data_IF_119639851575
#
_entry.id   IF_119639851575
#
_cell.length_a   1.000
_cell.length_b   1.000
_cell.length_c   1.000
_cell.angle_alpha   90.00
_cell.angle_beta   90.00
_cell.angle_gamma   90.00
#
_symmetry.space_group_name_H-M   'P 1'
#
loop_
_entity.id
_entity.type
_entity.pdbx_description
1 polymer ?
#
# COMPACT_ATOMS: atom_id res chain seq x y z
N UNK A 1 2.78 16.69 -37.39
CA UNK A 1 2.91 18.08 -36.17
C UNK A 1 3.39 17.51 -34.77
N UNK A 2 4.66 16.57 -34.48
CA UNK A 2 5.05 15.92 -33.18
C UNK A 2 5.18 17.50 -32.34
N UNK A 3 3.97 17.74 -31.45
CA UNK A 3 3.79 18.36 -29.88
C UNK A 3 4.59 17.36 -29.23
N UNK A 4 5.82 17.00 -29.58
CA UNK A 4 6.70 16.37 -27.97
C UNK A 4 6.79 17.83 -27.64
N UNK A 5 5.60 18.09 -26.18
CA UNK A 5 5.33 18.59 -25.10
C UNK A 5 6.94 17.93 -23.84
N UNK A 6 7.28 18.82 -23.70
CA UNK A 6 8.31 18.20 -23.11
C UNK A 6 8.06 18.19 -21.84
N UNK A 7 7.99 17.09 -21.07
CA UNK A 7 7.03 16.43 -19.69
C UNK A 7 8.33 16.42 -18.42
N UNK A 8 9.54 16.81 -18.64
CA UNK A 8 10.26 17.27 -17.92
C UNK A 8 10.25 17.83 -16.72
N UNK A 9 9.95 16.96 -15.94
CA UNK A 9 9.75 18.14 -13.97
C UNK A 9 10.14 17.36 -13.08
N UNK A 10 10.61 18.24 -11.72
CA UNK A 10 10.70 17.46 -10.86
C UNK A 10 9.58 16.80 -10.22
N UNK A 11 8.17 17.38 -10.20
CA UNK A 11 7.45 16.65 -9.66
C UNK A 11 5.95 16.41 -10.51
N UNK A 12 5.55 14.84 -10.94
CA UNK A 12 4.72 14.55 -11.86
C UNK A 12 3.56 14.40 -10.77
N UNK A 13 2.08 15.19 -11.07
CA UNK A 13 0.91 14.56 -9.73
C UNK A 13 -0.21 13.93 -11.44
N UNK A 14 -0.13 12.49 -10.42
CA UNK A 14 -1.54 12.10 -11.47
C UNK A 14 -2.79 11.98 -11.11
N UNK A 15 -3.75 12.96 -11.70
CA UNK A 15 -4.96 13.15 -10.76
C UNK A 15 -6.27 12.58 -12.51
N UNK A 16 -5.68 11.53 -13.28
CA UNK A 16 -6.47 11.39 -14.33
C UNK A 16 -7.45 10.01 -14.32
N UNK A 17 -7.40 9.42 -13.22
CA UNK A 17 -8.81 8.60 -13.21
C UNK A 17 -8.47 7.41 -11.42
N UNK A 18 -9.10 8.13 -10.31
CA UNK A 18 -8.88 7.62 -9.03
C UNK A 18 -9.88 6.15 -8.91
N UNK A 19 -10.68 6.23 -7.93
CA UNK A 19 -11.51 4.80 -7.29
C UNK A 19 -12.75 4.59 -8.64
N UNK A 20 -13.40 5.19 -9.66
CA UNK A 20 -14.03 4.91 -10.67
C UNK A 20 -13.59 4.52 -11.68
N UNK A 21 -12.14 3.73 -11.89
CA UNK A 21 -11.57 3.26 -12.79
C UNK A 21 -12.28 1.55 -13.01
N UNK A 22 -12.75 1.46 -14.73
CA UNK A 22 -13.41 0.76 -15.30
C UNK A 22 -12.73 -0.28 -16.48
N UNK A 23 -11.94 -1.23 -16.51
CA UNK A 23 -12.09 -1.51 -17.43
C UNK A 23 -10.42 -1.34 -17.91
N UNK A 24 -9.92 -1.08 -19.13
CA UNK A 24 -8.47 -0.63 -19.22
C UNK A 24 -8.69 0.95 -19.48
N UNK A 25 -7.04 1.03 -19.29
CA UNK A 25 -6.85 2.95 -19.52
C UNK A 25 -6.93 2.90 -21.11
N UNK A 26 -6.91 4.05 -22.08
CA UNK A 26 -6.84 4.52 -23.34
C UNK A 26 -5.12 4.04 -23.81
N UNK A 27 -4.88 3.90 -25.33
CA UNK A 27 -3.59 3.47 -25.43
C UNK A 27 -2.59 5.18 -25.14
N UNK A 28 -3.19 6.31 -25.31
CA UNK A 28 -3.14 7.50 -25.16
C UNK A 28 -2.12 7.78 -23.78
N UNK A 29 -2.80 6.97 -22.39
CA UNK A 29 -2.73 6.77 -21.14
C UNK A 29 -1.98 6.00 -20.88
N UNK A 30 -0.64 5.88 -21.93
CA UNK A 30 0.57 5.14 -20.88
C UNK A 30 1.49 5.77 -20.18
N UNK A 31 1.41 5.47 -19.23
CA UNK A 31 1.72 6.26 -17.92
C UNK A 31 3.72 6.00 -17.70
N UNK A 32 3.68 4.93 -18.51
CA UNK A 32 5.43 4.77 -17.97
C UNK A 32 6.08 5.45 -19.31
N UNK A 33 5.53 5.78 -20.49
CA UNK A 33 6.13 6.62 -21.19
C UNK A 33 5.79 8.48 -20.68
N UNK A 34 5.01 8.57 -20.04
CA UNK A 34 4.72 9.91 -19.65
C UNK A 34 5.14 10.21 -18.49
N UNK A 35 5.72 9.66 -17.46
CA UNK A 35 6.74 10.26 -16.62
C UNK A 35 8.11 9.56 -16.70
N UNK A 36 8.80 9.29 -17.84
CA UNK A 36 9.64 9.04 -17.76
C UNK A 36 10.97 10.44 -17.59
N UNK A 37 10.73 11.24 -17.88
CA UNK A 37 11.61 12.44 -17.41
C UNK A 37 11.10 13.10 -16.24
N UNK A 38 10.06 12.42 -15.24
CA UNK A 38 9.51 12.85 -13.93
C UNK A 38 10.56 12.39 -13.04
N UNK A 39 11.03 13.04 -11.76
CA UNK A 39 12.09 13.09 -11.03
C UNK A 39 11.09 12.64 -9.71
N UNK A 40 9.61 12.80 -9.44
CA UNK A 40 9.10 12.30 -8.25
C UNK A 40 7.54 12.55 -8.96
N UNK A 41 6.82 10.98 -8.51
CA UNK A 41 5.79 10.99 -9.42
C UNK A 41 5.01 10.34 -8.12
N UNK A 42 3.47 11.15 -7.97
CA UNK A 42 2.37 11.73 -7.28
C UNK A 42 1.74 11.05 -7.31
N UNK A 43 0.25 9.80 -7.05
CA UNK A 43 -1.07 9.89 -7.08
C UNK A 43 -2.24 10.17 -6.48
N UNK A 44 -3.29 11.07 -7.19
CA UNK A 44 -4.20 11.51 -6.12
C UNK A 44 -5.26 10.14 -6.16
N UNK A 45 -5.24 9.76 -4.65
CA UNK A 45 -6.25 8.71 -3.91
C UNK A 45 -5.74 7.43 -4.65
N UNK A 46 -5.85 7.37 -5.72
CA UNK A 46 -5.86 5.98 -6.69
C UNK A 46 -4.75 6.16 -8.31
N UNK A 47 -3.24 6.05 -7.77
CA UNK A 47 -2.28 5.27 -8.91
C UNK A 47 -3.46 5.02 -10.32
N UNK A 48 -3.90 6.14 -11.17
CA UNK A 48 -4.89 5.46 -12.78
C UNK A 48 -4.54 4.14 -13.13
N UNK A 49 -5.52 3.04 -12.88
CA UNK A 49 -5.17 1.61 -14.30
C UNK A 49 -4.75 1.46 -12.74
N UNK A 50 -5.38 1.13 -11.42
CA UNK A 50 -6.05 0.72 -10.56
C UNK A 50 -7.12 0.37 -10.13
N UNK A 51 -7.83 -0.64 -10.28
CA UNK A 51 -9.42 -0.86 -9.68
C UNK A 51 -9.70 -1.23 -8.55
N UNK A 52 -11.08 -1.13 -8.21
CA UNK A 52 -11.17 -1.52 -6.57
C UNK A 52 -11.33 -3.03 -6.28
N UNK A 53 -10.28 -3.55 -7.21
CA UNK A 53 -10.15 -5.34 -6.79
C UNK A 53 -9.13 -5.22 -6.47
N UNK A 54 -8.01 -3.86 -6.55
CA UNK A 54 -6.39 -3.95 -6.97
C UNK A 54 -5.94 -4.53 -7.85
N UNK A 55 -6.61 -5.03 -9.30
CA UNK A 55 -6.23 -5.26 -10.09
C UNK A 55 -5.29 -4.00 -11.09
N UNK A 56 -4.50 -4.27 -11.75
CA UNK A 56 -3.20 -3.66 -12.11
C UNK A 56 -3.46 -2.94 -13.86
N UNK A 57 -3.58 -2.16 -14.98
CA UNK A 57 -3.58 -2.19 -16.09
C UNK A 57 -2.12 -2.20 -16.50
N UNK A 58 -1.38 -2.78 -17.20
CA UNK A 58 -0.16 -2.85 -17.85
C UNK A 58 0.14 -1.16 -18.31
N UNK A 59 -0.54 -0.36 -18.15
CA UNK A 59 -0.13 1.42 -18.47
C UNK A 59 -0.18 2.32 -17.35
N UNK A 60 -0.93 1.11 -16.26
CA UNK A 60 -0.96 2.21 -14.71
C UNK A 60 0.00 2.77 -14.64
N UNK A 61 -0.07 4.34 -13.58
CA UNK A 61 0.98 5.02 -13.28
C UNK A 61 1.31 4.35 -12.20
N UNK A 62 2.70 4.93 -12.51
CA UNK A 62 3.82 3.96 -10.84
C UNK A 62 3.76 5.43 -10.41
N UNK A 63 3.51 5.83 -8.90
CA UNK A 63 3.82 6.59 -8.23
C UNK A 63 4.92 6.15 -6.90
N UNK A 64 5.81 7.20 -6.58
CA UNK A 64 6.79 7.19 -5.40
C UNK A 64 5.92 7.43 -4.38
N UNK A 65 4.71 8.30 -4.39
CA UNK A 65 3.67 8.02 -3.41
C UNK A 65 2.59 8.49 -4.05
N UNK A 66 1.77 7.40 -3.19
CA UNK A 66 0.21 7.71 -3.21
C UNK A 66 -0.79 8.67 -1.75
N UNK A 67 -1.74 9.76 -2.38
CA UNK A 67 -2.02 10.23 -0.93
C UNK A 67 -3.57 9.36 -1.83
N UNK A 68 -4.04 8.66 -0.37
CA UNK A 68 -5.11 8.12 -0.34
C UNK A 68 -6.11 9.06 0.27
N UNK A 69 -7.46 9.55 -0.20
CA UNK A 69 -8.23 10.83 -0.07
C UNK A 69 -9.53 10.14 1.54
N UNK A 70 -9.02 10.90 2.35
CA UNK A 70 -9.97 10.29 3.53
C UNK A 70 -9.65 9.00 4.56
N UNK A 71 -9.65 7.95 4.06
CA UNK A 71 -9.10 6.89 4.23
C UNK A 71 -8.02 5.66 3.37
N UNK A 72 -7.59 4.88 3.66
CA UNK A 72 -6.60 3.75 2.56
C UNK A 72 -7.89 2.68 1.86
N UNK A 73 -7.54 2.66 0.78
CA UNK A 73 -8.57 1.87 0.09
C UNK A 73 -7.96 0.29 -0.11
N UNK A 74 -8.95 -0.87 -0.17
CA UNK A 74 -8.27 -2.02 -0.06
C UNK A 74 -7.59 -2.47 -1.55
N UNK A 75 -7.84 -1.84 -2.67
CA UNK A 75 -7.13 -2.03 -3.88
C UNK A 75 -5.52 -1.41 -4.10
N UNK A 76 -5.28 -0.63 -3.03
CA UNK A 76 -4.11 0.12 -3.02
C UNK A 76 -3.22 -1.38 -1.92
N UNK A 77 -3.75 -2.19 -1.05
CA UNK A 77 -3.06 -2.88 -0.59
C UNK A 77 -2.69 -4.48 -1.25
N UNK A 78 -2.77 -4.43 -2.48
CA UNK A 78 -3.09 -5.45 -3.42
C UNK A 78 -1.55 -5.99 -3.58
N UNK A 79 -1.15 -7.33 -3.63
CA UNK A 79 0.40 -7.71 -4.03
C UNK A 79 0.81 -7.05 -5.43
N UNK A 80 -0.06 -6.79 -6.26
CA UNK A 80 0.24 -6.37 -7.59
C UNK A 80 0.77 -4.83 -7.58
N UNK A 81 -0.57 -4.24 -7.03
CA UNK A 81 -0.45 -2.79 -6.74
C UNK A 81 1.05 -2.02 -5.72
N UNK A 82 1.33 -2.81 -5.10
CA UNK A 82 2.67 -2.66 -3.98
C UNK A 82 3.67 -2.16 -5.05
N UNK A 83 3.78 -1.90 -6.80
CA UNK A 83 4.76 -1.65 -7.44
C UNK A 83 4.38 -0.53 -8.14
N UNK A 84 3.21 -0.17 -7.42
CA UNK A 84 2.74 1.23 -8.15
C UNK A 84 1.83 2.54 -7.42
N UNK A 85 1.70 2.07 -6.28
CA UNK A 85 1.38 2.70 -5.08
C UNK A 85 2.88 3.83 -4.19
N UNK A 86 3.74 3.31 -4.34
CA UNK A 86 4.92 3.60 -3.54
C UNK A 86 4.64 3.85 -1.92
N UNK A 87 5.01 5.00 -1.27
CA UNK A 87 4.42 5.14 0.06
C UNK A 87 3.12 6.13 0.27
N UNK A 88 2.17 4.61 0.74
CA UNK A 88 1.02 5.64 1.42
C UNK A 88 0.44 6.11 2.44
N UNK A 89 -0.02 7.63 2.14
CA UNK A 89 -0.34 8.40 2.89
C UNK A 89 -1.54 8.62 2.78
N UNK A 90 -2.73 8.96 3.92
CA UNK A 90 -3.77 9.09 4.20
C UNK A 90 -4.07 10.56 4.24
N UNK A 91 -4.67 11.83 2.77
CA UNK A 91 -5.07 13.20 2.98
C UNK A 91 -6.48 13.35 3.48
N UNK A 92 -6.50 14.42 4.56
CA UNK A 92 -7.45 14.32 5.73
C UNK A 92 -8.32 14.91 4.30
N UNK A 93 -9.74 15.23 4.72
CA UNK A 93 -10.91 16.36 3.81
C UNK A 93 -11.49 17.06 4.90
N UNK A 94 -10.76 18.00 6.03
CA UNK A 94 -11.38 18.65 6.55
C UNK A 94 -11.87 18.66 7.63
N UNK A 95 -11.92 16.84 7.95
CA UNK A 95 -12.54 16.70 9.15
C UNK A 95 -11.37 15.10 10.05
N UNK A 96 -11.55 15.24 11.04
CA UNK A 96 -10.20 14.22 12.46
C UNK A 96 -11.58 13.28 11.35
N UNK A 97 -10.08 12.25 11.11
CA UNK A 97 -10.40 10.64 10.56
C UNK A 97 -11.37 9.72 10.97
N UNK A 98 -11.39 10.13 12.67
CA UNK A 98 -12.46 9.43 13.40
C UNK A 98 -14.04 9.78 13.30
N UNK A 99 -14.02 11.20 12.50
CA UNK A 99 -15.58 11.66 12.06
C UNK A 99 -15.72 11.09 10.90
N UNK A 100 -14.52 10.87 10.36
CA UNK A 100 -14.61 10.51 8.41
C UNK A 100 -15.29 9.53 8.25
N UNK A 101 -14.10 8.34 9.07
CA UNK A 101 -14.18 6.80 8.94
C UNK A 101 -15.70 5.97 9.65
N UNK A 102 -16.09 5.31 8.73
CA UNK A 102 -17.34 4.40 9.43
C UNK A 102 -16.86 2.64 9.94
N UNK A 103 -17.63 2.66 11.02
CA UNK A 103 -16.86 0.63 11.03
C UNK A 103 -17.00 0.06 10.10
N UNK A 104 -15.87 -1.11 10.03
CA UNK A 104 -14.97 -1.48 8.94
C UNK A 104 -14.46 -3.02 10.00
N UNK A 105 -14.17 -3.86 8.49
CA UNK A 105 -13.44 -5.17 9.07
C UNK A 105 -12.42 -5.48 8.41
N UNK A 106 -11.58 -3.95 7.66
CA UNK A 106 -10.45 -4.40 7.62
C UNK A 106 -9.53 -3.47 7.47
N UNK A 107 -8.46 -3.87 8.15
CA UNK A 107 -7.72 -2.71 8.46
C UNK A 107 -5.95 -3.23 8.19
N UNK A 108 -5.42 -1.66 7.89
CA UNK A 108 -3.69 -1.85 7.44
C UNK A 108 -3.04 -2.00 8.43
N UNK A 109 -2.50 -2.54 8.98
CA UNK A 109 -0.87 -2.67 10.66
C UNK A 109 -0.08 -1.96 10.33
N UNK A 110 0.11 -1.02 11.54
CA UNK A 110 1.23 0.11 11.61
C UNK A 110 2.10 -0.89 13.03
N UNK A 111 2.89 0.10 12.62
CA UNK A 111 4.24 -0.12 13.27
C UNK A 111 4.05 0.09 15.30
N UNK A 112 3.41 1.19 15.05
CA UNK A 112 2.35 0.89 16.59
C UNK A 112 1.36 0.40 16.70
N UNK A 113 0.93 -1.54 16.04
CA UNK A 113 -0.27 -1.96 16.66
C UNK A 113 0.75 -2.76 16.96
N UNK A 114 1.95 -3.11 17.43
CA UNK A 114 3.17 -4.30 17.72
C UNK A 114 3.00 -4.08 19.33
N UNK A 115 2.20 -5.12 19.97
CA UNK A 115 2.67 -5.34 21.54
C UNK A 115 3.32 -6.03 21.46
N UNK A 116 4.54 -6.24 22.01
CA UNK A 116 5.76 -6.68 22.05
C UNK A 116 5.46 -7.36 23.60
N UNK A 117 5.61 -8.66 23.54
CA UNK A 117 5.20 -9.62 25.38
C UNK A 117 6.96 -9.02 26.16
N UNK A 118 6.64 -7.92 26.35
CA UNK A 118 8.22 -7.43 27.42
C UNK A 118 6.98 -7.86 28.86
N UNK A 119 8.26 -8.15 29.37
CA UNK A 119 8.27 -8.76 30.56
C UNK A 119 8.30 -7.50 31.64
N UNK A 120 7.29 -7.36 32.68
CA UNK A 120 7.31 -6.09 33.43
C UNK A 120 7.71 -6.49 34.90
N UNK A 121 7.68 -7.61 35.68
CA UNK A 121 7.58 -8.44 36.36
C UNK A 121 8.82 -8.90 36.45
N UNK A 122 9.62 -8.22 37.78
CA UNK A 122 10.58 -9.30 38.64
C UNK A 122 11.13 -10.43 39.30
N UNK A 123 9.54 -10.63 39.85
CA UNK A 123 9.63 -11.98 40.46
C UNK A 123 8.98 -12.92 39.26
N UNK A 124 9.15 -12.83 38.15
CA UNK A 124 9.10 -14.06 37.32
C UNK A 124 9.67 -15.62 37.35
N UNK A 125 8.86 -16.60 37.21
CA UNK A 125 9.86 -17.99 36.91
C UNK A 125 9.30 -18.38 35.60
N UNK A 126 10.37 -19.08 35.00
CA UNK A 126 9.66 -19.86 33.92
C UNK A 126 8.41 -20.32 33.38
N UNK A 127 7.43 -20.84 34.37
CA UNK A 127 6.23 -20.95 34.17
C UNK A 127 5.19 -20.04 33.62
N UNK A 128 5.41 -18.60 34.29
CA UNK A 128 4.85 -17.35 33.62
C UNK A 128 4.62 -17.12 32.08
N UNK A 129 6.08 -17.95 31.70
CA UNK A 129 6.13 -17.66 30.28
C UNK A 129 5.50 -18.48 29.25
N UNK A 130 4.83 -19.45 29.69
CA UNK A 130 4.14 -20.74 29.34
C UNK A 130 5.74 -21.88 28.55
N UNK A 131 4.97 -22.87 28.15
CA UNK A 131 5.97 -24.42 27.44
C UNK A 131 5.61 -25.16 26.22
N UNK A 132 6.42 -24.08 24.69
CA UNK A 132 5.58 -24.22 24.06
C UNK A 132 6.07 -25.54 23.22
N UNK A 133 5.50 -26.66 22.79
CA UNK A 133 5.92 -27.79 22.54
C UNK A 133 5.98 -27.78 20.64
N UNK A 134 6.65 -28.17 20.02
CA UNK A 134 7.11 -28.28 18.37
C UNK A 134 7.19 -29.26 17.77
N UNK A 135 6.31 -30.27 17.24
CA UNK A 135 6.42 -31.63 16.36
C UNK A 135 6.95 -31.53 15.11
N UNK A 136 7.88 -32.16 15.40
CA UNK A 136 9.19 -32.09 13.83
C UNK A 136 8.46 -33.27 13.16
N UNK A 137 8.22 -32.58 11.69
CA UNK A 137 7.55 -33.42 10.27
C UNK A 137 8.85 -33.95 9.86
N UNK A 138 8.61 -34.63 8.85
CA UNK A 138 9.64 -35.17 7.39
C UNK A 138 10.86 -34.02 7.33
N UNK A 139 10.74 -32.55 6.87
CA UNK A 139 11.09 -31.65 6.94
C UNK A 139 11.83 -30.89 7.95
N UNK A 140 12.39 -31.70 9.17
CA UNK A 140 12.89 -31.49 10.42
C UNK A 140 13.09 -30.22 10.84
N UNK A 141 14.10 -29.46 9.82
CA UNK A 141 14.91 -28.17 9.49
C UNK A 141 13.45 -27.41 9.80
N UNK A 142 12.39 -27.22 9.57
CA UNK A 142 10.94 -26.24 9.25
C UNK A 142 10.78 -26.13 10.69
N UNK A 143 10.66 -27.39 11.27
CA UNK A 143 10.08 -27.34 12.90
C UNK A 143 11.53 -26.44 13.71
N UNK A 144 12.32 -27.17 13.45
CA UNK A 144 13.73 -26.36 14.45
C UNK A 144 13.61 -24.94 14.03
N UNK A 145 13.71 -24.20 13.27
CA UNK A 145 12.79 -22.88 12.59
C UNK A 145 12.02 -22.51 13.65
N UNK A 146 11.17 -23.11 14.00
CA UNK A 146 9.80 -22.14 14.69
C UNK A 146 10.19 -22.55 16.23
N UNK A 147 11.17 -23.49 16.60
CA UNK A 147 11.42 -23.27 18.11
C UNK A 147 12.35 -22.66 18.83
#
# INVERSE_FOLDING_TARGET
EDNHKDLECDVLIDCMVGSAFKGGLEPFLNFESLSQKARFKIACDIPSGIDSKGRVDKRAFKADMTISMGAIKSCLLSDRAKDYVGELKVGHLGVFNQIYEIPTETFLLEKSDLKLPLRDKKNAHKGDYGHAHVLLGKHSGAGLLSA
#
